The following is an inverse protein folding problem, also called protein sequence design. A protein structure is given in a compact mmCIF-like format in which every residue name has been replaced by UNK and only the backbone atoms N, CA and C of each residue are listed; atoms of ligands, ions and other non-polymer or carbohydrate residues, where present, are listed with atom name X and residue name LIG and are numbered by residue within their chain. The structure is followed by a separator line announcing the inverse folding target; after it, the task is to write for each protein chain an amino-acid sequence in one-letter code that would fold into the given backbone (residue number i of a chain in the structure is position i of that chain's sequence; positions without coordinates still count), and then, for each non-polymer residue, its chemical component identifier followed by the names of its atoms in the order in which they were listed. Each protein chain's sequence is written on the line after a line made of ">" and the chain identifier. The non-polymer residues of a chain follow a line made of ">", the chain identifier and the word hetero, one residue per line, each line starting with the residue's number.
data_IF_228095896364
#
_entry.id   IF_228095896364
#
_cell.length_a   1.000
_cell.length_b   1.000
_cell.length_c   1.000
_cell.angle_alpha   90.00
_cell.angle_beta   90.00
_cell.angle_gamma   90.00
#
_symmetry.space_group_name_H-M   'P 1'
#
loop_
_entity.id
_entity.type
_entity.pdbx_description
1 polymer ?
#
# COMPACT_ATOMS: atom_id res chain seq x y z
N UNK A 1 31.02 13.17 3.13
CA UNK A 1 31.62 12.11 3.96
C UNK A 1 30.22 10.99 3.75
N UNK A 2 31.15 9.75 3.66
CA UNK A 2 30.20 8.11 3.87
C UNK A 2 29.82 8.23 5.02
N UNK A 3 29.12 8.36 5.73
CA UNK A 3 28.88 7.78 7.13
C UNK A 3 28.35 6.47 7.21
N UNK A 4 28.80 5.47 7.35
CA UNK A 4 28.16 3.71 7.32
C UNK A 4 27.50 3.85 8.51
N UNK A 5 25.99 3.09 8.38
CA UNK A 5 25.30 2.25 9.34
C UNK A 5 25.69 1.45 10.41
N UNK A 6 25.76 1.73 11.11
CA UNK A 6 26.08 0.92 12.55
C UNK A 6 25.64 -0.65 12.00
N UNK A 7 25.84 -1.49 12.47
CA UNK A 7 25.12 -3.10 12.88
C UNK A 7 24.03 -2.76 13.22
N UNK A 8 23.70 -2.14 14.05
CA UNK A 8 22.07 -2.02 15.21
C UNK A 8 21.23 -1.11 13.73
N UNK A 9 21.63 -0.45 13.29
CA UNK A 9 20.91 0.63 11.87
C UNK A 9 20.76 -0.23 10.85
N UNK A 10 21.45 -1.42 10.56
CA UNK A 10 21.48 -2.41 9.37
C UNK A 10 20.09 -3.08 9.75
N UNK A 11 20.20 -3.65 11.06
CA UNK A 11 19.50 -4.79 11.04
C UNK A 11 17.88 -4.16 11.56
N UNK A 12 17.56 -2.79 12.40
CA UNK A 12 16.87 -1.99 12.25
C UNK A 12 15.91 -1.77 11.00
N UNK A 13 16.62 -1.34 10.34
CA UNK A 13 16.52 -1.20 9.30
C UNK A 13 16.01 -2.73 7.82
N UNK A 14 16.48 -3.94 8.01
CA UNK A 14 15.84 -4.66 7.60
C UNK A 14 14.68 -5.34 7.99
N UNK A 15 14.23 -4.87 9.32
CA UNK A 15 13.12 -5.56 10.15
C UNK A 15 12.50 -4.85 9.35
N UNK A 16 12.43 -3.18 9.53
CA UNK A 16 11.86 -2.52 8.62
C UNK A 16 11.17 -2.44 7.26
N UNK A 17 12.13 -3.09 6.58
CA UNK A 17 12.00 -3.30 5.26
C UNK A 17 11.43 -4.22 4.93
N UNK A 18 11.21 -5.61 6.03
CA UNK A 18 10.53 -6.72 5.66
C UNK A 18 9.01 -6.33 6.12
N UNK A 19 8.55 -5.99 6.78
CA UNK A 19 7.51 -4.94 7.00
C UNK A 19 6.84 -4.41 6.06
N UNK A 20 7.94 -3.21 4.98
CA UNK A 20 7.06 -2.47 4.19
C UNK A 20 7.24 -2.89 2.66
N UNK A 21 7.88 -4.65 3.02
CA UNK A 21 7.64 -5.27 0.90
C UNK A 21 6.08 -5.92 1.33
N UNK A 22 5.78 -6.07 2.69
CA UNK A 22 4.46 -6.95 2.75
C UNK A 22 3.80 -5.18 2.19
N UNK A 23 3.44 -4.12 2.70
CA UNK A 23 2.69 -3.09 2.71
C UNK A 23 2.64 -2.87 1.41
N UNK A 24 3.80 -3.03 0.54
CA UNK A 24 4.13 -2.03 -0.87
C UNK A 24 3.29 -3.21 -1.88
N UNK A 25 3.15 -4.80 -1.37
CA UNK A 25 2.27 -5.44 -2.46
C UNK A 25 1.45 -5.05 -2.39
N UNK A 26 0.35 -4.65 -1.36
CA UNK A 26 -0.46 -4.33 -0.61
C UNK A 26 -1.52 -2.81 -1.68
N UNK A 27 -0.43 -1.88 -1.53
CA UNK A 27 -0.80 -0.75 -2.64
C UNK A 27 -0.12 -1.09 -3.73
N UNK A 28 0.66 -1.66 -3.98
CA UNK A 28 1.14 -2.07 -6.14
C UNK A 28 -0.86 -2.45 -6.15
N UNK A 29 -1.22 -3.77 -5.30
CA UNK A 29 -2.76 -4.01 -5.70
C UNK A 29 -3.55 -2.86 -6.07
N UNK A 30 -3.98 -2.43 -4.74
CA UNK A 30 -4.87 -1.56 -4.51
C UNK A 30 -4.03 0.05 -5.60
N UNK A 31 -3.57 0.25 -6.44
CA UNK A 31 -2.62 1.09 -7.48
C UNK A 31 -3.23 0.93 -8.92
N UNK A 32 -3.93 -1.09 -9.07
CA UNK A 32 -4.02 -0.90 -9.92
C UNK A 32 -5.63 -0.42 -10.32
N UNK A 33 -6.09 0.20 -9.38
CA UNK A 33 -7.82 1.08 -9.26
C UNK A 33 -7.28 2.44 -9.28
N UNK A 34 -7.90 3.05 -10.81
CA UNK A 34 -7.12 4.12 -11.10
C UNK A 34 -7.87 5.49 -10.70
N UNK A 35 -8.79 4.71 -9.45
CA UNK A 35 -9.42 6.09 -8.73
C UNK A 35 -8.61 6.11 -7.27
N UNK A 36 -7.09 5.37 -7.21
CA UNK A 36 -6.02 5.14 -5.96
C UNK A 36 -4.85 5.87 -6.58
N UNK A 37 -4.90 5.62 -7.75
CA UNK A 37 -3.47 5.66 -8.23
C UNK A 37 -3.47 7.28 -8.81
N UNK A 38 -4.48 7.56 -9.86
CA UNK A 38 -4.27 8.98 -10.18
C UNK A 38 -5.12 9.81 -8.76
N UNK A 39 -5.27 11.41 -9.55
CA UNK A 39 -5.19 12.01 -8.80
C UNK A 39 -7.36 11.99 -8.62
N UNK A 40 -7.78 11.86 -7.72
CA UNK A 40 -9.53 11.56 -7.75
C UNK A 40 -9.78 13.05 -7.82
N UNK A 41 -10.79 13.03 -9.35
CA UNK A 41 -11.50 14.31 -8.55
C UNK A 41 -12.84 14.33 -8.29
N UNK A 42 -13.29 13.26 -8.72
CA UNK A 42 -14.79 13.17 -8.41
C UNK A 42 -15.25 13.24 -6.93
N UNK A 43 -14.69 13.56 -5.57
CA UNK A 43 -14.45 13.07 -4.29
C UNK A 43 -16.32 13.51 -3.33
N UNK A 44 -17.39 14.09 -4.87
CA UNK A 44 -18.99 14.06 -3.39
C UNK A 44 -19.65 13.17 -3.79
N UNK A 45 -20.03 12.56 -4.80
CA UNK A 45 -20.89 11.54 -4.93
C UNK A 45 -20.36 9.76 -5.10
N UNK A 46 -20.60 9.13 -4.34
CA UNK A 46 -20.76 7.69 -3.75
C UNK A 46 -19.06 7.32 -3.58
N UNK A 47 -18.38 8.33 -3.29
CA UNK A 47 -16.92 7.95 -2.92
C UNK A 47 -16.83 6.64 -1.73
N UNK A 48 -17.58 6.45 -0.63
CA UNK A 48 -17.78 5.34 -0.03
C UNK A 48 -18.10 4.01 -0.80
N UNK A 49 -18.81 4.09 -1.54
CA UNK A 49 -19.45 2.99 -2.44
C UNK A 49 -18.29 2.36 -2.86
N UNK A 50 -17.26 3.61 -3.88
CA UNK A 50 -16.48 3.16 -4.61
C UNK A 50 -15.00 2.72 -3.66
N UNK A 51 -15.11 2.89 -2.97
CA UNK A 51 -13.94 2.12 -1.85
C UNK A 51 -14.43 1.22 -1.38
N UNK A 52 -15.81 0.87 -0.77
CA UNK A 52 -16.15 -0.35 -0.63
C UNK A 52 -16.38 -1.24 -1.28
N UNK A 53 -16.53 -1.21 -2.45
CA UNK A 53 -16.55 -2.25 -3.54
C UNK A 53 -15.09 -2.53 -4.04
N UNK A 54 -14.13 -1.70 -3.70
CA UNK A 54 -12.92 -1.95 -4.21
C UNK A 54 -12.24 -3.04 -3.04
N UNK A 55 -13.04 -2.44 -1.48
CA UNK A 55 -12.53 -3.43 -0.40
C UNK A 55 -12.87 -5.07 -0.38
N UNK A 56 -14.20 -4.98 -1.37
CA UNK A 56 -14.79 -6.17 -1.04
C UNK A 56 -14.01 -7.21 -2.64
N UNK A 57 -13.95 -6.95 -3.30
CA UNK A 57 -13.15 -7.44 -4.38
C UNK A 57 -11.74 -7.40 -3.98
N UNK A 58 -10.65 -6.59 -3.11
CA UNK A 58 -9.76 -7.13 -2.52
C UNK A 58 -9.86 -8.10 -1.98
N UNK A 59 -10.78 -8.13 -0.66
CA UNK A 59 -11.02 -9.50 0.25
C UNK A 59 -11.52 -10.67 -0.11
N UNK A 60 -11.85 -10.74 -1.56
CA UNK A 60 -12.53 -11.96 -2.46
C UNK A 60 -11.28 -12.71 -2.88
N UNK A 61 -10.71 -11.64 -3.39
CA UNK A 61 -8.95 -12.18 -4.47
C UNK A 61 -8.49 -12.44 -3.16
N UNK A 62 -8.30 -12.02 -1.61
CA UNK A 62 -7.59 -12.91 -0.79
C UNK A 62 -8.17 -14.00 -0.53
N UNK A 63 -9.00 -14.18 0.19
CA UNK A 63 -9.89 -15.28 0.65
C UNK A 63 -10.31 -16.70 -1.09
N UNK A 64 -9.31 -16.93 -1.90
CA UNK A 64 -9.50 -17.29 -3.47
C UNK A 64 -8.12 -17.91 -3.28
#
# INVERSE_FOLDING_TARGET
>A
MKNPLTREDKKANQSLSRERAANENVIGLLKRFKIIADRYRNRRKRCALRFNLIAAIYNWELNT
#
